data_IF_888027098933
#
_entry.id   IF_888027098933
#
_cell.length_a   1.000
_cell.length_b   1.000
_cell.length_c   1.000
_cell.angle_alpha   90.00
_cell.angle_beta   90.00
_cell.angle_gamma   90.00
#
_symmetry.space_group_name_H-M   'P 1'
#
loop_
_entity.id
_entity.type
_entity.pdbx_description
1 polymer ?
#
# COMPACT_ATOMS: atom_id res chain seq x y z
N UNK A 1 -1.85 13.54 -1.34
CA UNK A 1 -3.26 13.37 -1.59
C UNK A 1 -3.52 11.98 -1.00
N UNK A 2 -4.66 11.72 -0.25
CA UNK A 2 -4.70 10.59 -0.01
C UNK A 2 -5.23 9.21 -1.33
N UNK A 3 -4.83 8.22 -1.41
CA UNK A 3 -5.28 7.41 -2.47
C UNK A 3 -6.81 7.59 -2.36
N UNK A 4 -7.31 7.38 -1.70
CA UNK A 4 -8.81 7.04 -1.11
C UNK A 4 -9.39 7.88 -0.67
N UNK A 5 -10.56 8.93 -0.96
CA UNK A 5 -11.65 9.48 -0.61
C UNK A 5 -12.29 8.68 0.31
N UNK A 6 -12.82 9.59 1.55
CA UNK A 6 -13.98 8.48 2.16
C UNK A 6 -14.76 7.50 1.32
N UNK A 7 -15.35 8.34 0.20
CA UNK A 7 -16.68 7.64 -0.48
C UNK A 7 -16.13 6.22 -1.00
N UNK A 8 -14.51 5.94 -1.27
CA UNK A 8 -13.92 4.87 -1.75
C UNK A 8 -13.25 3.76 -0.43
N UNK A 9 -13.45 4.67 0.63
CA UNK A 9 -13.29 3.64 1.66
C UNK A 9 -14.66 2.96 2.08
N UNK A 10 -15.74 4.10 1.88
CA UNK A 10 -17.00 3.22 1.94
C UNK A 10 -17.10 2.05 1.01
N UNK A 11 -17.56 2.09 0.07
CA UNK A 11 -17.01 1.31 -1.49
C UNK A 11 -16.39 -0.22 -0.72
N UNK A 12 -15.35 0.16 -0.58
CA UNK A 12 -14.34 -0.74 -0.35
C UNK A 12 -15.05 -1.73 1.22
N UNK A 13 -15.71 -1.04 1.90
CA UNK A 13 -15.61 -1.90 3.29
C UNK A 13 -17.41 -2.14 3.05
N UNK A 14 -18.58 -1.59 2.39
CA UNK A 14 -19.82 -2.21 1.86
C UNK A 14 -19.20 -3.26 0.92
N UNK A 15 -18.56 -3.49 -0.05
CA UNK A 15 -18.64 -4.54 -0.68
C UNK A 15 -17.88 -5.72 0.03
N UNK A 16 -16.60 -5.24 0.81
CA UNK A 16 -15.68 -6.37 1.41
C UNK A 16 -16.50 -7.08 2.55
N UNK A 17 -17.48 -6.57 3.06
CA UNK A 17 -18.87 -6.98 4.05
C UNK A 17 -19.79 -7.79 3.87
N UNK A 18 -20.27 -7.53 2.17
CA UNK A 18 -21.26 -8.11 1.48
C UNK A 18 -22.27 -7.10 2.08
N UNK A 19 -22.45 -5.85 2.90
CA UNK A 19 -23.84 -5.02 3.05
C UNK A 19 -24.19 -4.05 1.64
N UNK A 20 -25.61 -4.04 1.32
CA UNK A 20 -26.01 -3.51 0.75
C UNK A 20 -26.23 -1.77 1.73
N UNK A 21 -25.84 -0.60 1.01
CA UNK A 21 -26.41 0.59 1.95
C UNK A 21 -27.85 0.89 2.59
N UNK A 22 -28.49 0.26 2.26
CA UNK A 22 -29.62 0.10 3.10
C UNK A 22 -29.55 -0.38 4.04
N UNK A 23 -29.00 -1.92 4.56
CA UNK A 23 -28.37 -2.66 4.85
C UNK A 23 -27.48 -2.04 6.49
N UNK A 24 -26.38 -1.05 5.59
CA UNK A 24 -25.81 -0.25 6.71
C UNK A 24 -26.16 0.60 7.16
N UNK A 25 -27.03 1.28 6.33
CA UNK A 25 -27.91 2.55 7.08
C UNK A 25 -28.75 1.82 8.38
N UNK A 26 -29.73 0.60 7.94
CA UNK A 26 -30.78 0.48 9.35
C UNK A 26 -29.75 -0.25 10.70
N UNK A 27 -28.28 -0.63 9.90
CA UNK A 27 -27.74 -1.41 11.36
C UNK A 27 -27.02 0.16 11.91
N UNK A 28 -26.92 0.97 11.31
CA UNK A 28 -25.98 2.16 11.91
C UNK A 28 -27.30 3.20 12.09
N UNK A 29 -28.46 2.95 12.21
CA UNK A 29 -29.51 3.81 12.86
C UNK A 29 -30.20 5.13 11.78
N UNK A 30 -29.47 4.94 10.02
CA UNK A 30 -29.63 5.97 9.38
C UNK A 30 -30.63 5.68 8.03
N UNK A 31 -31.07 6.61 8.12
CA UNK A 31 -31.87 6.48 6.61
C UNK A 31 -30.90 5.98 5.30
N UNK A 32 -31.25 4.91 4.27
CA UNK A 32 -30.61 4.70 3.21
C UNK A 32 -30.38 6.34 2.11
N UNK A 33 -30.75 6.96 2.26
CA UNK A 33 -30.96 8.44 1.29
C UNK A 33 -29.71 9.16 2.20
N UNK A 34 -29.22 9.11 3.47
CA UNK A 34 -28.41 9.34 3.87
C UNK A 34 -27.24 8.60 3.62
N UNK A 35 -26.98 7.21 3.64
CA UNK A 35 -25.85 6.92 2.96
C UNK A 35 -25.38 6.57 1.70
N UNK A 36 -26.37 6.85 0.72
CA UNK A 36 -26.65 6.80 -0.43
C UNK A 36 -25.87 8.31 -1.11
N UNK A 37 -26.32 9.69 0.11
CA UNK A 37 -25.46 11.02 -0.02
C UNK A 37 -24.05 10.92 0.44
N UNK A 38 -23.90 10.23 0.90
CA UNK A 38 -22.66 10.33 1.83
C UNK A 38 -21.61 9.37 0.59
N UNK A 39 -22.55 8.40 0.09
CA UNK A 39 -21.28 7.34 -1.28
C UNK A 39 -21.81 8.43 -2.03
N UNK A 40 -21.88 9.63 -2.28
CA UNK A 40 -22.18 10.55 -3.41
C UNK A 40 -20.83 11.67 -3.11
N UNK A 41 -20.35 11.41 -1.94
CA UNK A 41 -19.64 12.98 -1.89
C UNK A 41 -19.91 14.11 -0.81
N UNK A 42 -21.18 13.74 -0.33
CA UNK A 42 -21.92 14.56 0.84
C UNK A 42 -21.21 14.50 2.31
N UNK A 43 -20.17 14.40 2.58
CA UNK A 43 -19.48 14.46 3.53
C UNK A 43 -20.10 14.66 5.01
N UNK A 44 -20.26 13.57 6.22
CA UNK A 44 -20.51 14.25 7.12
C UNK A 44 -19.77 13.53 8.33
N UNK A 45 -18.92 13.91 9.65
CA UNK A 45 -18.32 13.78 10.32
C UNK A 45 -19.76 12.80 10.96
N UNK A 46 -20.77 13.54 11.23
CA UNK A 46 -21.88 12.07 12.67
C UNK A 46 -22.24 10.97 11.61
N UNK A 47 -22.52 10.85 10.20
CA UNK A 47 -22.59 9.62 9.50
C UNK A 47 -21.33 8.88 9.40
N UNK A 48 -20.68 9.23 9.15
CA UNK A 48 -18.80 8.45 9.42
C UNK A 48 -18.94 7.52 10.71
N UNK A 49 -18.93 8.42 11.58
CA UNK A 49 -18.94 7.70 13.26
C UNK A 49 -20.22 6.96 12.91
N UNK A 50 -21.58 7.15 12.56
CA UNK A 50 -22.68 6.12 13.08
C UNK A 50 -22.25 4.69 12.12
N UNK A 51 -21.56 4.69 10.24
CA UNK A 51 -21.22 3.88 9.83
C UNK A 51 -20.17 3.09 10.71
N UNK A 52 -18.99 3.50 11.05
CA UNK A 52 -18.04 3.11 11.19
C UNK A 52 -17.98 2.08 11.75
N UNK A 53 -18.49 1.85 12.79
CA UNK A 53 -18.78 0.46 13.52
C UNK A 53 -19.12 -0.61 13.10
N UNK A 54 -20.30 -0.76 12.06
CA UNK A 54 -20.79 -1.59 11.30
C UNK A 54 -20.12 -1.74 9.99
N UNK A 55 -19.13 -0.62 9.61
CA UNK A 55 -18.14 -1.15 8.44
C UNK A 55 -16.84 -1.71 9.14
N UNK A 56 -16.42 -2.31 10.41
CA UNK A 56 -15.39 -2.70 11.12
C UNK A 56 -14.49 -1.10 10.89
N UNK A 57 -14.46 -0.15 11.18
CA UNK A 57 -13.60 0.89 10.95
C UNK A 57 -13.81 1.45 12.02
N UNK A 58 -12.62 2.60 12.53
CA UNK A 58 -12.27 3.21 13.43
C UNK A 58 -13.07 4.55 13.42
N UNK A 59 -13.74 4.78 14.85
CA UNK A 59 -15.52 5.84 14.36
C UNK A 59 -14.19 7.26 14.33
N UNK A 60 -13.49 7.46 14.87
CA UNK A 60 -12.69 8.82 14.62
C UNK A 60 -11.69 9.03 13.65
N UNK A 61 -11.21 7.68 13.18
CA UNK A 61 -10.56 7.95 11.92
C UNK A 61 -11.35 8.67 10.56
N UNK A 62 -12.40 7.23 10.88
CA UNK A 62 -13.62 7.82 9.61
C UNK A 62 -14.08 9.09 9.93
N UNK A 63 -14.61 9.57 10.63
CA UNK A 63 -15.28 10.86 11.17
C UNK A 63 -14.14 11.90 10.84
N UNK A 64 -12.64 11.64 10.61
CA UNK A 64 -12.33 12.67 10.40
C UNK A 64 -11.05 12.40 9.24
N UNK A 65 -11.17 11.80 8.34
CA UNK A 65 -10.59 11.45 7.24
C UNK A 65 -10.66 11.90 5.89
N UNK A 66 -11.74 13.37 5.59
CA UNK A 66 -11.38 14.63 4.71
C UNK A 66 -10.37 15.37 5.64
N UNK A 67 -9.93 15.50 6.25
CA UNK A 67 -8.95 16.00 7.34
C UNK A 67 -7.50 15.54 7.35
N UNK A 68 -7.39 14.08 7.14
CA UNK A 68 -6.52 13.34 7.49
C UNK A 68 -5.30 13.29 6.70
N UNK A 69 -4.18 13.74 7.30
CA UNK A 69 -2.89 14.06 6.52
C UNK A 69 -2.14 13.43 7.21
N UNK A 70 -1.43 12.41 6.75
CA UNK A 70 0.03 11.80 6.97
C UNK A 70 1.11 12.83 7.41
N UNK A 71 1.81 12.85 8.89
CA UNK A 71 2.85 13.58 8.64
C UNK A 71 3.64 13.28 7.79
N UNK A 72 4.77 14.21 7.45
CA UNK A 72 5.25 14.71 6.65
C UNK A 72 7.16 14.36 7.09
N UNK A 73 7.13 12.62 5.79
CA UNK A 73 7.85 12.24 6.81
C UNK A 73 9.78 12.70 6.20
N UNK A 74 10.36 13.15 6.85
CA UNK A 74 11.71 13.38 6.11
C UNK A 74 12.61 12.25 5.95
N UNK A 75 12.78 11.63 5.22
CA UNK A 75 12.97 10.55 4.64
C UNK A 75 14.55 10.61 4.14
N UNK A 76 16.21 11.07 5.10
CA UNK A 76 17.09 10.69 4.14
C UNK A 76 17.61 9.50 3.59
N UNK A 77 17.24 8.16 3.63
CA UNK A 77 17.59 6.96 3.06
C UNK A 77 16.56 6.76 2.27
N UNK A 78 15.09 7.54 2.01
CA UNK A 78 14.09 6.55 1.49
C UNK A 78 13.55 7.67 0.56
N UNK A 79 13.57 7.47 -0.83
CA UNK A 79 12.95 8.27 -1.71
C UNK A 79 11.42 7.77 -2.30
N UNK A 80 10.45 8.54 -2.57
CA UNK A 80 9.42 8.23 -3.38
C UNK A 80 9.60 8.19 -4.86
N UNK A 81 9.33 7.68 -5.28
CA UNK A 81 9.72 7.64 -6.91
C UNK A 81 7.96 8.08 -7.41
N UNK A 82 7.49 9.25 -7.57
CA UNK A 82 5.76 9.42 -8.43
C UNK A 82 5.73 8.95 -9.90
N UNK A 83 5.31 7.91 -10.46
CA UNK A 83 5.45 7.28 -11.66
C UNK A 83 3.73 8.25 -12.10
N UNK A 84 3.88 8.08 -13.41
CA UNK A 84 2.10 8.23 -14.20
C UNK A 84 1.50 7.06 -14.46
N UNK A 85 0.23 6.93 -13.70
CA UNK A 85 -0.57 5.81 -13.80
C UNK A 85 -1.75 6.12 -14.06
N UNK A 86 -2.73 6.58 -14.97
CA UNK A 86 -3.84 6.81 -15.47
C UNK A 86 -3.86 8.50 -15.33
N UNK A 87 -4.76 8.60 -14.25
CA UNK A 87 -5.17 10.02 -13.93
C UNK A 87 -4.56 10.38 -12.54
N UNK A 88 -3.70 9.89 -12.03
CA UNK A 88 -2.92 9.45 -10.79
C UNK A 88 -1.39 8.99 -11.18
N UNK A 89 -0.88 8.46 -9.82
CA UNK A 89 0.52 8.46 -9.48
C UNK A 89 0.50 7.09 -8.81
N UNK A 90 1.62 5.82 -9.51
CA UNK A 90 1.89 4.90 -8.55
C UNK A 90 3.68 5.07 -8.57
N UNK A 91 3.69 4.32 -7.22
CA UNK A 91 4.87 4.96 -6.30
C UNK A 91 5.80 3.89 -6.85
N UNK A 92 7.02 4.03 -6.86
CA UNK A 92 8.47 3.10 -6.63
C UNK A 92 9.04 3.54 -5.41
N UNK A 93 9.42 3.00 -5.02
CA UNK A 93 10.60 3.22 -3.36
C UNK A 93 11.84 3.11 -3.60
N UNK A 94 12.97 4.33 -4.17
CA UNK A 94 13.92 3.49 -3.87
C UNK A 94 14.65 4.01 -2.07
N UNK A 95 15.48 2.75 -1.63
CA UNK A 95 15.93 2.88 0.07
C UNK A 95 17.48 3.05 -0.28
N UNK A 96 18.00 3.72 0.13
CA UNK A 96 19.58 3.53 0.05
C UNK A 96 19.83 3.66 1.82
N UNK A 97 21.03 3.11 1.93
CA UNK A 97 21.37 2.61 2.70
C UNK A 97 23.21 2.23 2.56
N UNK A 98 23.90 3.46 3.06
CA UNK A 98 25.29 3.17 3.04
C UNK A 98 25.14 3.60 1.38
N UNK A 99 26.28 2.09 0.83
CA UNK A 99 26.61 1.80 -0.44
C UNK A 99 25.28 1.02 -0.65
N UNK A 100 24.55 0.72 -0.24
CA UNK A 100 23.09 -0.44 -0.74
C UNK A 100 21.87 0.07 -1.42
N UNK A 101 21.54 0.11 -2.03
CA UNK A 101 20.43 0.52 -3.08
C UNK A 101 19.29 -0.88 -3.07
N UNK A 102 17.83 -0.42 -2.79
CA UNK A 102 17.23 -1.14 -2.99
C UNK A 102 15.61 -0.51 -3.74
N UNK A 103 15.18 -1.20 -4.71
CA UNK A 103 13.86 -0.41 -4.72
C UNK A 103 12.81 -1.42 -5.24
N UNK A 104 11.59 -0.99 -4.39
CA UNK A 104 10.04 -1.28 -4.28
C UNK A 104 9.49 -1.16 -5.60
N UNK A 105 8.83 -1.93 -6.17
CA UNK A 105 7.94 -1.88 -7.73
C UNK A 105 8.68 -1.03 -8.50
N UNK A 106 8.23 -0.76 -9.91
CA UNK A 106 9.03 -0.27 -10.96
C UNK A 106 7.86 0.61 -12.31
N UNK A 107 6.68 0.44 -11.91
CA UNK A 107 5.34 1.68 -12.33
C UNK A 107 5.21 0.96 -13.42
N UNK A 108 4.52 1.31 -14.23
CA UNK A 108 3.50 0.68 -15.59
C UNK A 108 4.56 0.93 -16.85
N UNK A 109 5.54 1.84 -17.22
CA UNK A 109 5.95 2.19 -17.97
C UNK A 109 7.63 2.34 -17.68
N UNK A 110 9.03 1.88 -18.29
CA UNK A 110 10.23 1.90 -18.07
C UNK A 110 10.78 3.65 -17.96
N UNK A 111 10.22 4.63 -18.99
CA UNK A 111 11.11 5.60 -19.24
C UNK A 111 11.31 6.53 -18.08
N UNK A 112 9.83 6.78 -17.57
CA UNK A 112 9.64 7.39 -16.39
C UNK A 112 10.51 7.29 -14.65
N UNK A 113 10.16 5.84 -14.21
CA UNK A 113 11.48 5.14 -13.88
C UNK A 113 12.74 5.03 -14.13
N UNK A 114 13.34 4.73 -15.26
CA UNK A 114 14.77 5.10 -15.27
C UNK A 114 15.01 6.51 -15.36
N UNK A 115 14.51 7.53 -15.64
CA UNK A 115 14.53 9.03 -16.19
C UNK A 115 15.20 9.48 -14.44
N UNK A 116 13.97 9.00 -13.50
CA UNK A 116 14.09 9.27 -12.09
C UNK A 116 15.34 8.50 -11.25
N UNK A 117 15.58 7.09 -11.57
CA UNK A 117 16.34 6.85 -11.10
C UNK A 117 18.12 7.07 -11.60
N UNK A 118 18.14 7.70 -12.69
CA UNK A 118 19.59 8.46 -13.11
C UNK A 118 19.61 9.75 -12.45
N UNK A 119 18.50 10.27 -12.07
CA UNK A 119 18.36 12.13 -11.54
C UNK A 119 18.61 11.90 -10.04
N UNK A 120 19.08 10.67 -9.23
CA UNK A 120 19.05 10.30 -8.20
C UNK A 120 20.14 9.27 -8.26
N UNK A 121 21.23 9.26 -9.42
CA UNK A 121 22.16 8.73 -9.30
C UNK A 121 22.28 7.27 -8.85
N UNK A 122 21.07 6.83 -9.42
CA UNK A 122 20.79 5.29 -8.84
C UNK A 122 20.89 4.43 -10.27
N UNK A 123 21.24 4.20 -11.40
CA UNK A 123 20.57 4.07 -12.87
C UNK A 123 20.80 2.18 -12.83
N UNK A 124 21.64 2.11 -11.88
CA UNK A 124 21.33 0.04 -11.26
C UNK A 124 21.15 -0.27 -9.72
N UNK A 125 20.15 -0.19 -9.57
CA UNK A 125 19.52 -0.60 -8.27
C UNK A 125 20.30 -2.21 -8.05
N UNK A 126 20.65 -2.63 -6.48
CA UNK A 126 21.51 -3.61 -5.85
C UNK A 126 20.30 -4.64 -5.92
N UNK A 127 19.30 -4.26 -5.77
CA UNK A 127 18.16 -5.22 -5.94
C UNK A 127 16.56 -4.71 -5.73
N UNK A 128 15.76 -5.47 -6.44
CA UNK A 128 14.46 -4.95 -6.65
C UNK A 128 13.63 -6.33 -6.00
N UNK A 129 12.34 -5.80 -5.36
CA UNK A 129 11.37 -6.34 -4.70
C UNK A 129 10.24 -5.41 -5.30
N UNK A 130 9.13 -6.78 -5.89
CA UNK A 130 8.07 -6.66 -6.44
C UNK A 130 6.91 -6.78 -5.73
N UNK A 131 6.20 -6.28 -4.97
CA UNK A 131 4.85 -6.03 -4.55
C UNK A 131 3.84 -7.29 -4.74
N UNK A 132 3.28 -7.25 -6.24
CA UNK A 132 2.44 -7.87 -7.02
C UNK A 132 2.51 -7.73 -8.86
N UNK A 133 1.65 -8.33 -9.19
CA UNK A 133 1.58 -8.60 -10.63
C UNK A 133 1.17 -7.92 -11.79
N UNK A 134 0.48 -6.78 -10.36
CA UNK A 134 -0.31 -5.55 -11.76
C UNK A 134 0.61 -4.75 -12.35
N UNK A 135 -0.23 -4.07 -13.26
CA UNK A 135 0.79 -3.45 -14.56
C UNK A 135 1.44 -2.68 -14.20
N UNK A 136 0.77 -1.51 -12.88
CA UNK A 136 1.67 -0.36 -12.54
C UNK A 136 2.71 -0.66 -11.58
N UNK A 137 2.94 -1.61 -11.20
CA UNK A 137 3.74 -2.28 -10.40
C UNK A 137 4.91 -2.87 -10.83
N UNK A 138 4.77 -3.43 -12.04
CA UNK A 138 5.87 -4.71 -12.85
C UNK A 138 6.55 -3.93 -14.50
N UNK A 139 5.55 -2.68 -14.84
CA UNK A 139 6.21 -2.13 -15.89
C UNK A 139 7.21 -2.04 -16.29
N UNK A 140 8.26 -1.62 -15.20
CA UNK A 140 9.85 -0.70 -15.27
C UNK A 140 10.59 -2.32 -15.31
N UNK A 141 10.12 -3.61 -14.97
CA UNK A 141 11.03 -3.96 -14.43
C UNK A 141 11.53 -5.55 -15.61
N UNK A 142 11.25 -5.31 -17.02
CA UNK A 142 11.49 -6.33 -17.58
C UNK A 142 13.67 -5.38 -18.44
N UNK A 143 12.95 -4.23 -18.48
CA UNK A 143 13.99 -3.00 -18.59
C UNK A 143 15.31 -3.37 -17.15
N UNK A 144 15.06 -3.38 -16.05
CA UNK A 144 16.12 -3.60 -14.94
C UNK A 144 16.48 -4.88 -15.15
N UNK A 145 15.99 -5.61 -15.63
CA UNK A 145 16.30 -7.34 -15.31
C UNK A 145 17.34 -7.03 -16.70
N UNK A 146 17.25 -6.49 -17.78
CA UNK A 146 18.23 -6.72 -19.14
C UNK A 146 19.08 -5.85 -18.49
N UNK A 147 19.19 -4.51 -17.25
CA UNK A 147 20.62 -4.28 -16.93
C UNK A 147 21.12 -4.66 -16.24
N UNK A 148 20.60 -5.99 -16.01
CA UNK A 148 21.34 -6.99 -14.71
C UNK A 148 20.93 -6.69 -13.13
N UNK A 149 20.15 -6.03 -12.76
CA UNK A 149 19.59 -5.89 -11.48
C UNK A 149 19.14 -7.07 -11.02
N UNK A 150 19.28 -7.79 -9.91
CA UNK A 150 18.28 -8.53 -9.66
C UNK A 150 17.18 -8.51 -9.28
N UNK A 151 16.04 -8.87 -8.96
CA UNK A 151 14.81 -9.11 -8.44
C UNK A 151 14.15 -9.83 -8.16
N UNK A 152 13.33 -10.02 -7.20
CA UNK A 152 12.37 -10.91 -6.37
C UNK A 152 10.94 -10.36 -6.26
N UNK A 153 10.01 -11.52 -6.22
CA UNK A 153 8.83 -11.71 -6.29
C UNK A 153 7.81 -12.74 -6.17
N UNK A 154 6.90 -12.54 -6.14
CA UNK A 154 6.11 -14.48 -5.75
C UNK A 154 5.37 -14.36 -7.51
N UNK A 155 5.37 -15.31 -8.31
CA UNK A 155 4.91 -15.70 -9.47
C UNK A 155 4.98 -14.79 -10.14
N UNK A 156 6.60 -13.80 -10.08
CA UNK A 156 6.60 -12.47 -11.01
C UNK A 156 7.41 -12.70 -12.69
N UNK A 157 7.03 -12.99 -13.31
CA UNK A 157 8.49 -13.67 -14.67
C UNK A 157 9.01 -12.63 -14.66
N UNK A 158 10.40 -13.47 -14.07
CA UNK A 158 11.82 -12.82 -14.84
C UNK A 158 12.27 -12.42 -13.06
N UNK A 159 11.57 -12.99 -12.23
CA UNK A 159 12.35 -12.62 -10.72
C UNK A 159 12.54 -14.09 -10.25
N UNK A 160 13.27 -14.15 -9.45
CA UNK A 160 13.74 -14.91 -8.30
C UNK A 160 12.80 -15.04 -7.45
N UNK A 161 12.21 -16.26 -7.12
CA UNK A 161 11.21 -16.20 -5.61
C UNK A 161 11.95 -16.09 -4.59
N UNK A 162 11.13 -15.01 -4.10
CA UNK A 162 10.69 -15.26 -2.55
C UNK A 162 8.93 -15.45 -2.36
N UNK A 163 8.98 -16.33 -1.17
CA UNK A 163 7.75 -16.67 -0.43
C UNK A 163 7.66 -16.26 1.16
N UNK A 164 6.26 -15.75 1.68
CA UNK A 164 6.16 -15.41 2.67
C UNK A 164 6.90 -16.28 3.81
N UNK A 165 7.58 -15.34 4.59
CA UNK A 165 8.52 -15.72 5.56
C UNK A 165 9.82 -16.20 5.48
N UNK A 166 10.40 -15.48 3.66
CA UNK A 166 11.28 -15.66 3.67
C UNK A 166 12.01 -14.34 3.65
N UNK A 167 13.87 -14.62 4.00
CA UNK A 167 14.07 -13.42 4.02
C UNK A 167 15.30 -13.50 2.85
N UNK A 168 15.81 -11.86 2.21
CA UNK A 168 17.14 -11.82 1.61
C UNK A 168 17.78 -10.90 2.15
N UNK A 169 19.28 -11.02 2.40
CA UNK A 169 20.10 -9.93 2.48
C UNK A 169 20.51 -9.46 1.70
N UNK A 170 20.79 -7.92 1.91
CA UNK A 170 21.38 -7.24 0.53
C UNK A 170 22.24 -6.52 0.79
N UNK A 171 23.58 -6.60 1.00
CA UNK A 171 25.00 -5.59 2.18
C UNK A 171 24.23 -5.64 3.60
N UNK A 172 23.94 -4.59 4.04
CA UNK A 172 23.56 -4.63 5.56
C UNK A 172 22.11 -5.09 5.76
N UNK A 173 21.04 -4.49 4.75
CA UNK A 173 19.84 -4.62 4.73
C UNK A 173 19.23 -6.21 4.64
N UNK A 174 18.17 -6.34 6.07
CA UNK A 174 17.48 -7.72 5.87
C UNK A 174 16.25 -7.36 5.03
N UNK A 175 15.99 -8.10 4.16
CA UNK A 175 14.11 -8.02 3.44
C UNK A 175 13.38 -9.17 3.77
N UNK A 176 12.15 -8.86 4.95
CA UNK A 176 11.67 -10.30 5.02
C UNK A 176 10.15 -10.11 3.98
N UNK A 177 10.29 -10.57 2.91
CA UNK A 177 8.72 -11.05 2.76
C UNK A 177 7.85 -11.48 3.82
N UNK A 178 6.83 -10.67 3.69
CA UNK A 178 5.18 -10.79 4.36
C UNK A 178 4.42 -11.50 3.34
N UNK A 179 2.97 -12.14 3.63
CA UNK A 179 1.70 -12.35 2.55
C UNK A 179 0.95 -10.93 3.53
N UNK A 180 0.90 -10.16 2.36
CA UNK A 180 -0.21 -9.33 2.12
C UNK A 180 -0.80 -9.31 0.70
N UNK A 181 -1.36 -10.68 0.78
CA UNK A 181 -2.53 -11.37 -0.06
C UNK A 181 -3.97 -10.70 -0.11
N UNK A 182 -4.66 -10.28 -0.76
CA UNK A 182 -6.44 -9.99 -0.87
C UNK A 182 -6.80 -8.70 -1.93
N UNK A 183 -6.02 -7.83 -1.85
CA UNK A 183 -5.95 -6.98 -3.04
C UNK A 183 -5.43 -7.55 -4.62
N UNK A 184 -4.50 -8.24 -4.64
CA UNK A 184 -3.76 -9.23 -5.50
C UNK A 184 -3.09 -10.75 -4.70
N UNK A 185 -3.71 -11.42 -5.94
CA UNK A 185 -3.02 -13.11 -5.14
C UNK A 185 -2.44 -13.34 -6.12
N UNK A 186 -0.83 -13.48 -6.05
CA UNK A 186 -0.05 -13.75 -4.62
C UNK A 186 0.16 -11.86 -4.97
N UNK A 187 0.40 -11.65 -3.35
CA UNK A 187 0.91 -9.70 -2.96
C UNK A 187 2.09 -10.11 -1.65
N UNK A 188 2.40 -9.22 -2.09
CA UNK A 188 4.25 -8.89 -0.71
C UNK A 188 4.20 -8.03 -0.23
N UNK A 189 4.02 -7.96 1.06
CA UNK A 189 5.14 -7.01 1.60
C UNK A 189 6.34 -7.33 1.97
N UNK A 190 6.77 -5.69 1.90
CA UNK A 190 8.38 -5.93 2.07
C UNK A 190 9.31 -5.75 3.37
N UNK A 191 9.22 -6.08 4.77
CA UNK A 191 9.76 -6.00 6.03
C UNK A 191 11.33 -5.20 5.86
N UNK A 192 11.65 -4.29 6.42
CA UNK A 192 12.77 -4.16 5.90
C UNK A 192 14.01 -3.72 7.10
N UNK A 193 14.75 -4.52 7.57
CA UNK A 193 15.54 -4.35 8.76
C UNK A 193 16.80 -3.71 8.23
N UNK A 194 17.57 -2.80 9.24
CA UNK A 194 19.33 -3.01 9.10
C UNK A 194 18.98 -0.97 8.96
N UNK A 195 17.92 -0.09 8.71
CA UNK A 195 17.47 1.04 8.42
C UNK A 195 17.27 1.79 9.76
N UNK A 196 17.51 3.21 10.08
CA UNK A 196 17.23 3.57 11.86
C UNK A 196 16.05 3.25 11.97
N UNK A 197 15.01 3.49 11.17
CA UNK A 197 13.79 2.52 11.74
C UNK A 197 13.21 1.30 10.75
N UNK A 198 11.98 0.55 11.58
CA UNK A 198 11.80 -0.31 10.66
C UNK A 198 10.86 0.27 9.71
N UNK A 199 10.81 -0.90 8.40
CA UNK A 199 10.26 -0.44 7.31
C UNK A 199 9.90 -1.07 6.89
N UNK A 200 8.17 -0.63 6.17
CA UNK A 200 7.12 -2.02 5.62
C UNK A 200 6.55 -1.56 4.22
N UNK A 201 7.13 -2.04 3.12
CA UNK A 201 6.50 -1.75 1.74
C UNK A 201 4.76 -2.31 1.86
N UNK A 202 4.07 -1.73 1.58
CA UNK A 202 3.06 -2.56 1.78
C UNK A 202 2.41 -3.03 0.04
N UNK A 203 2.48 -2.44 -0.67
CA UNK A 203 2.07 -2.00 -2.01
C UNK A 203 0.96 -1.60 -2.05
N UNK A 204 -0.16 -1.89 -2.57
CA UNK A 204 -1.25 -1.98 -2.74
C UNK A 204 -2.30 -2.63 -1.76
N UNK A 205 -1.58 -3.37 -0.65
CA UNK A 205 -2.54 -4.06 0.52
C UNK A 205 -3.17 -2.69 1.37
N UNK A 206 -2.30 -1.93 1.77
CA UNK A 206 -2.45 -0.66 2.61
C UNK A 206 -1.91 0.61 2.47
N UNK A 207 -2.62 1.89 2.25
CA UNK A 207 -2.53 2.90 1.96
C UNK A 207 -2.80 3.70 3.34
N UNK A 208 -2.43 5.09 3.04
CA UNK A 208 -2.82 6.09 4.45
C UNK A 208 -3.94 6.00 4.39
N UNK A 209 -4.56 5.67 5.50
CA UNK A 209 -6.34 6.06 5.88
C UNK A 209 -7.14 4.66 4.99
N UNK A 210 -6.63 3.89 4.12
CA UNK A 210 -7.52 3.17 3.77
C UNK A 210 -6.75 1.34 3.70
N UNK A 211 -7.23 0.39 3.01
CA UNK A 211 -6.94 -0.39 2.36
C UNK A 211 -7.17 -0.81 0.58
N UNK A 212 -6.47 -1.97 0.12
CA UNK A 212 -6.62 -1.77 -1.42
C UNK A 212 -8.30 -2.43 -1.31
N UNK A 213 -8.69 -2.05 -2.39
CA UNK A 213 -9.82 -2.68 -2.82
C UNK A 213 -9.51 -4.22 -3.83
N UNK A 214 -10.45 -5.44 -2.91
CA UNK A 214 -10.70 -6.68 -2.71
C UNK A 214 -11.81 -6.87 -4.02
N UNK A 215 -11.51 -8.03 -4.55
CA UNK A 215 -12.21 -8.60 -5.72
C UNK A 215 -13.86 -9.02 -5.44
N UNK A 216 -13.88 -9.54 -3.94
CA UNK A 216 -14.46 -10.56 -3.30
C UNK A 216 -14.42 -10.50 -1.73
N UNK A 217 -16.15 -10.49 -0.87
CA UNK A 217 -15.78 -10.62 0.50
C UNK A 217 -14.85 -11.12 1.49
N UNK A 218 -14.53 -12.70 0.43
CA UNK A 218 -13.92 -13.76 1.05
C UNK A 218 -12.48 -13.28 1.42
N UNK A 219 -12.04 -12.41 0.42
CA UNK A 219 -10.63 -11.82 -0.21
C UNK A 219 -10.28 -10.79 0.95
N UNK A 220 -11.39 -9.86 0.98
CA UNK A 220 -11.55 -8.91 1.75
C UNK A 220 -10.94 -8.94 3.19
N UNK A 221 -11.74 -10.30 3.80
CA UNK A 221 -11.82 -10.66 4.91
C UNK A 221 -10.46 -11.04 5.11
N UNK A 222 -9.68 -12.30 4.44
CA UNK A 222 -8.69 -12.59 3.59
C UNK A 222 -7.17 -11.51 4.38
N UNK A 223 -7.57 -10.46 3.36
CA UNK A 223 -6.57 -9.32 3.57
C UNK A 223 -6.27 -8.64 4.84
N UNK A 224 -7.35 -8.40 5.50
CA UNK A 224 -7.94 -7.55 6.66
C UNK A 224 -7.02 -8.43 8.11
N UNK A 225 -6.79 -10.03 7.27
CA UNK A 225 -6.65 -11.25 8.94
C UNK A 225 -4.86 -10.98 8.16
N UNK A 226 -4.26 -11.00 7.06
CA UNK A 226 -3.23 -10.99 7.20
C UNK A 226 -2.41 -9.69 7.16
N UNK A 227 -3.04 -8.86 7.21
CA UNK A 227 -2.45 -6.63 7.49
C UNK A 227 -2.51 -7.10 9.29
N UNK A 228 -3.38 -7.93 9.69
CA UNK A 228 -3.39 -7.63 11.26
C UNK A 228 -2.60 -8.73 11.64
N UNK A 229 -1.81 -9.82 11.02
CA UNK A 229 -1.06 -10.95 11.40
C UNK A 229 0.62 -9.97 11.13
N UNK A 230 0.26 -9.40 10.21
CA UNK A 230 1.94 -8.81 10.08
C UNK A 230 2.14 -7.43 10.70
N UNK A 231 0.83 -6.67 10.68
CA UNK A 231 1.42 -5.23 11.50
C UNK A 231 1.19 -5.64 13.03
N UNK A 232 0.40 -6.77 13.69
CA UNK A 232 0.33 -6.62 15.18
C UNK A 232 1.87 -6.57 15.89
N UNK A 233 2.90 -7.83 15.47
CA UNK A 233 4.32 -7.80 16.32
C UNK A 233 5.12 -6.34 15.76
N UNK A 234 4.26 -5.30 14.56
CA UNK A 234 5.79 -4.42 14.50
C UNK A 234 5.49 -3.34 15.54
N UNK A 235 6.52 -2.45 15.91
CA UNK A 235 6.68 -1.19 16.18
C UNK A 235 5.77 -0.06 16.02
N UNK A 236 5.09 0.50 16.75
CA UNK A 236 4.32 1.61 15.89
C UNK A 236 4.87 2.81 15.11
N UNK A 237 6.52 2.85 15.48
CA UNK A 237 7.17 4.08 14.85
C UNK A 237 7.94 3.33 13.25
N UNK A 238 7.06 2.09 12.83
CA UNK A 238 7.53 1.47 11.28
C UNK A 238 6.73 2.30 10.55
N UNK A 239 7.90 2.20 9.40
CA UNK A 239 7.08 3.20 8.54
C UNK A 239 6.37 2.50 7.13
N UNK A 240 5.44 2.65 6.90
CA UNK A 240 4.44 2.25 5.46
C UNK A 240 4.66 2.81 4.03
N UNK A 241 5.40 2.36 3.21
CA UNK A 241 5.65 2.48 2.21
C UNK A 241 4.25 1.62 0.53
N UNK A 242 3.32 2.70 0.92
CA UNK A 242 2.07 2.05 0.18
C UNK A 242 2.85 2.46 -1.79
N UNK A 243 1.87 0.93 -2.19
CA UNK A 243 1.95 1.54 -4.00
C UNK A 243 1.36 2.47 -4.58
N UNK A 244 0.11 3.20 -3.49
CA UNK A 244 -0.14 4.76 -3.95
C UNK A 244 -0.06 5.79 -3.15
N UNK A 245 0.00 7.16 -2.81
CA UNK A 245 -0.75 8.03 -2.11
C UNK A 245 0.73 7.83 -1.12
N UNK A 246 0.65 8.69 0.16
CA UNK A 246 2.21 9.13 0.81
C UNK A 246 2.57 7.51 1.75
N UNK A 247 3.48 8.06 2.11
CA UNK A 247 3.81 7.41 3.32
C UNK A 247 3.10 7.45 4.35
N UNK A 248 3.11 6.78 5.25
CA UNK A 248 2.89 6.89 6.54
C UNK A 248 3.36 6.05 7.67
N UNK A 249 3.01 6.24 8.91
CA UNK A 249 3.64 5.36 10.20
C UNK A 249 2.81 4.47 10.50
N UNK A 250 2.78 3.18 11.12
CA UNK A 250 2.35 2.32 11.75
C UNK A 250 1.07 3.15 13.02
N UNK A 251 1.51 3.64 13.33
CA UNK A 251 0.58 4.45 14.86
C UNK A 251 -0.06 5.72 14.33
N UNK A 252 -0.05 6.23 12.68
CA UNK A 252 -0.71 7.09 11.87
C UNK A 252 -1.87 6.47 11.94
N UNK A 253 -2.00 4.94 11.60
CA UNK A 253 -3.01 3.96 11.02
C UNK A 253 -3.90 3.06 12.10
#
# INVERSE_FOLDING_TARGET
MLEDDFTYVLRKALKGLALSPGEAASRAGLTENEVLAFSRGLFSAEIARSLAPILHLNPAAFANHNQYQPQPLHLHTIRRIDLPFEDGQVNAWLIREDDTTLLIDTGITPQPLLAALDALACPKPDAIFITHAHRDHIGGLPELIARGCPAFGHEIPGTQPILPGQSRRIGQLTIRACDLSGHANPSLGFHIEGLTRPVLATGDALFAGSIGGCATPALYQHALAKLRETLTPLPPRTLLLPGHGPATTLSGE
#
